data_IF_503433719027
#
_entry.id   IF_503433719027
#
_cell.length_a   1.000
_cell.length_b   1.000
_cell.length_c   1.000
_cell.angle_alpha   90.00
_cell.angle_beta   90.00
_cell.angle_gamma   90.00
#
_symmetry.space_group_name_H-M   'P 1'
#
loop_
_entity.id
_entity.type
_entity.pdbx_description
1 polymer ?
#
# COMPACT_ATOMS: atom_id res chain seq x y z
N UNK A 1 -20.99 -22.95 -17.16
CA UNK A 1 -19.65 -22.82 -17.93
C UNK A 1 -19.63 -21.79 -18.73
N UNK A 2 -18.17 -21.11 -18.76
CA UNK A 2 -16.87 -19.93 -19.85
C UNK A 2 -17.38 -18.77 -19.06
N UNK A 3 -17.14 -18.13 -18.33
CA UNK A 3 -15.87 -16.91 -18.00
C UNK A 3 -15.26 -16.66 -19.68
N UNK A 4 -15.31 -15.16 -19.56
CA UNK A 4 -14.28 -14.29 -20.39
C UNK A 4 -14.48 -13.30 -20.75
N UNK A 5 -15.27 -11.93 -20.83
CA UNK A 5 -14.88 -11.28 -21.83
C UNK A 5 -14.10 -9.82 -21.33
N UNK A 6 -13.35 -9.89 -21.70
CA UNK A 6 -12.22 -8.99 -21.52
C UNK A 6 -11.91 -7.62 -22.40
N UNK A 7 -13.10 -6.96 -23.01
CA UNK A 7 -13.05 -5.94 -24.15
C UNK A 7 -11.26 -5.69 -23.96
N UNK A 8 -10.43 -6.21 -24.44
CA UNK A 8 -8.70 -5.69 -24.21
C UNK A 8 -9.44 -4.04 -25.62
N UNK A 9 -8.40 -3.18 -25.02
CA UNK A 9 -8.43 -1.74 -25.83
C UNK A 9 -7.29 -2.79 -26.85
N UNK A 10 -8.08 -2.26 -28.24
CA UNK A 10 -6.68 -2.96 -29.32
C UNK A 10 -5.36 -1.97 -28.57
N UNK A 11 -4.20 -2.96 -28.83
CA UNK A 11 -2.80 -2.46 -28.33
C UNK A 11 -2.66 -1.15 -28.73
N UNK A 12 -2.78 -0.72 -29.90
CA UNK A 12 -2.45 0.43 -30.67
C UNK A 12 -2.98 1.91 -29.92
N UNK A 13 -4.09 1.49 -29.18
CA UNK A 13 -4.73 2.95 -28.30
C UNK A 13 -4.05 3.34 -27.61
N UNK A 14 -3.60 2.28 -26.72
CA UNK A 14 -2.91 2.70 -25.49
C UNK A 14 -1.67 2.95 -25.90
N UNK A 15 -0.85 2.64 -26.84
CA UNK A 15 0.57 2.85 -27.46
C UNK A 15 0.56 4.08 -28.39
N UNK A 16 -0.47 4.72 -29.08
CA UNK A 16 -0.94 6.10 -29.07
C UNK A 16 -0.54 7.18 -28.13
N UNK A 17 -1.77 6.94 -26.57
CA UNK A 17 -1.72 7.47 -25.47
C UNK A 17 -0.23 7.84 -25.22
N UNK A 18 0.39 6.60 -25.26
CA UNK A 18 2.09 7.08 -24.37
C UNK A 18 2.49 7.87 -25.12
N UNK A 19 2.70 7.54 -26.37
CA UNK A 19 3.11 8.20 -27.34
C UNK A 19 3.18 9.81 -27.13
N UNK A 20 1.84 10.84 -27.06
CA UNK A 20 1.19 11.60 -27.11
C UNK A 20 1.54 12.42 -25.74
N UNK A 21 1.28 11.70 -24.60
CA UNK A 21 2.08 12.25 -23.03
C UNK A 21 3.45 12.43 -23.34
N UNK A 22 4.50 11.44 -23.65
CA UNK A 22 6.13 12.02 -23.70
C UNK A 22 6.33 13.06 -24.98
N UNK A 23 5.16 13.65 -25.44
CA UNK A 23 5.48 14.58 -26.77
C UNK A 23 5.08 15.96 -25.78
N UNK A 24 3.96 16.07 -24.86
CA UNK A 24 4.01 16.79 -24.17
C UNK A 24 4.83 16.78 -22.99
N UNK A 25 5.53 16.17 -22.49
CA UNK A 25 6.45 16.22 -21.41
C UNK A 25 8.49 16.82 -22.34
N UNK A 26 7.52 16.64 -23.96
CA UNK A 26 8.98 17.57 -24.18
C UNK A 26 9.64 16.89 -24.89
N UNK A 27 9.71 15.36 -24.97
CA UNK A 27 10.46 14.59 -25.82
C UNK A 27 10.02 14.68 -27.08
N UNK A 28 11.40 14.46 -27.71
CA UNK A 28 11.26 13.87 -29.67
C UNK A 28 11.43 12.86 -29.64
N UNK A 29 10.96 12.57 -30.69
CA UNK A 29 10.38 10.80 -31.54
C UNK A 29 11.42 9.78 -31.19
N UNK A 30 12.89 10.40 -31.24
CA UNK A 30 14.17 9.19 -30.79
C UNK A 30 14.23 9.29 -29.52
N UNK A 31 13.75 9.97 -28.56
CA UNK A 31 14.02 10.20 -27.20
C UNK A 31 12.62 9.18 -26.33
N UNK A 32 11.38 9.18 -27.31
CA UNK A 32 10.30 8.62 -27.06
C UNK A 32 10.74 7.14 -26.81
N UNK A 33 11.33 6.82 -28.51
CA UNK A 33 11.40 5.39 -29.16
C UNK A 33 12.82 5.14 -28.18
N UNK A 34 13.78 5.42 -27.64
CA UNK A 34 14.90 5.06 -26.58
C UNK A 34 13.81 4.95 -25.74
N UNK A 35 12.82 5.51 -24.77
CA UNK A 35 12.50 5.18 -23.53
C UNK A 35 11.53 4.17 -23.58
N UNK A 36 10.70 3.99 -24.88
CA UNK A 36 9.37 2.70 -24.83
C UNK A 36 10.18 1.62 -25.56
N UNK A 37 11.33 1.73 -25.77
CA UNK A 37 12.39 0.41 -26.77
C UNK A 37 11.75 0.04 -27.94
N UNK A 38 11.25 1.33 -28.63
CA UNK A 38 10.79 0.72 -29.74
C UNK A 38 11.74 1.96 -30.77
N UNK A 39 11.34 1.29 -32.40
CA UNK A 39 11.92 1.87 -32.96
C UNK A 39 11.08 3.14 -33.17
N UNK A 40 12.37 4.30 -34.11
CA UNK A 40 11.58 5.79 -34.28
C UNK A 40 10.23 5.68 -35.40
N UNK A 41 10.57 4.66 -36.38
CA UNK A 41 9.46 4.48 -37.27
C UNK A 41 8.20 4.02 -36.11
N UNK A 42 8.69 3.09 -35.32
CA UNK A 42 6.90 2.95 -34.62
C UNK A 42 6.22 4.32 -33.85
N UNK A 43 7.14 4.95 -33.21
CA UNK A 43 6.89 6.14 -32.63
C UNK A 43 6.43 7.19 -33.45
N UNK A 44 6.62 7.41 -34.69
CA UNK A 44 6.20 8.07 -36.09
C UNK A 44 4.75 7.65 -36.50
N UNK A 45 4.71 6.55 -36.54
CA UNK A 45 3.28 6.22 -37.18
C UNK A 45 2.45 6.45 -36.28
N UNK A 46 2.54 6.64 -34.90
CA UNK A 46 1.55 7.31 -33.74
C UNK A 46 1.48 8.78 -33.81
N UNK A 47 2.32 9.47 -34.07
CA UNK A 47 2.56 10.93 -34.07
C UNK A 47 1.96 11.36 -35.78
N UNK A 48 1.79 10.47 -36.16
CA UNK A 48 0.98 11.05 -38.01
C UNK A 48 -0.33 11.26 -37.24
N UNK A 49 -0.95 12.59 -38.18
CA UNK A 49 -1.78 13.58 -38.33
C UNK A 49 -3.15 12.80 -38.13
N UNK A 50 -3.49 11.24 -39.46
CA UNK A 50 -3.83 11.16 -40.13
C UNK A 50 -4.32 9.74 -39.51
N UNK A 51 -4.04 9.70 -38.27
CA UNK A 51 -3.84 8.42 -37.51
C UNK A 51 -5.54 8.35 -36.88
N UNK A 52 -6.36 7.77 -37.12
CA UNK A 52 -7.30 7.94 -36.40
C UNK A 52 -7.72 7.13 -35.35
N UNK A 53 -7.90 6.89 -34.57
CA UNK A 53 -8.23 6.39 -33.13
C UNK A 53 -9.88 5.99 -32.91
N UNK A 54 -10.61 4.80 -32.33
CA UNK A 54 -11.78 4.95 -32.05
C UNK A 54 -12.04 5.80 -31.19
N UNK A 55 -12.90 6.57 -30.86
CA UNK A 55 -13.19 6.98 -29.83
C UNK A 55 -13.45 6.60 -28.50
N UNK A 56 -12.85 6.62 -27.74
CA UNK A 56 -12.33 6.77 -26.78
C UNK A 56 -11.39 5.96 -25.60
N UNK A 57 -10.43 6.58 -25.22
CA UNK A 57 -9.39 5.62 -24.82
C UNK A 57 -8.62 6.44 -23.19
N UNK A 58 -9.74 5.53 -22.38
CA UNK A 58 -8.92 5.22 -21.12
C UNK A 58 -7.96 4.03 -21.20
N UNK A 59 -6.89 3.85 -20.32
CA UNK A 59 -6.43 2.75 -19.91
C UNK A 59 -7.07 1.24 -19.93
N UNK A 60 -8.79 1.76 -19.41
CA UNK A 60 -9.60 0.78 -18.77
C UNK A 60 -9.50 -0.50 -19.09
N UNK A 61 -8.65 -1.19 -19.73
CA UNK A 61 -9.04 -3.24 -19.58
C UNK A 61 -7.07 -3.27 -19.71
N UNK A 62 -6.02 -2.40 -19.63
CA UNK A 62 -4.83 -2.61 -19.98
C UNK A 62 -4.43 -3.75 -19.20
N UNK A 63 -3.79 -5.18 -19.25
CA UNK A 63 -2.87 -5.52 -18.05
C UNK A 63 -2.04 -4.44 -17.62
N UNK A 64 -2.42 -5.07 -16.26
CA UNK A 64 -1.33 -4.24 -15.04
C UNK A 64 0.41 -3.75 -15.76
N UNK A 65 0.75 -5.16 -16.10
CA UNK A 65 1.92 -5.31 -16.44
C UNK A 65 2.77 -4.15 -17.55
N UNK A 66 1.79 -3.77 -18.55
CA UNK A 66 2.49 -2.98 -19.40
C UNK A 66 2.56 -1.80 -19.06
N UNK A 67 1.71 -1.24 -17.91
CA UNK A 67 1.72 0.05 -17.66
C UNK A 67 3.15 0.37 -16.19
N UNK A 68 3.09 -0.33 -15.98
CA UNK A 68 4.65 -0.76 -15.05
C UNK A 68 5.82 -1.10 -15.13
N UNK A 69 5.76 -1.66 -16.68
CA UNK A 69 7.27 -2.19 -17.90
C UNK A 69 7.16 -0.52 -18.19
N UNK A 70 6.16 0.60 -18.76
CA UNK A 70 6.62 1.89 -18.91
C UNK A 70 7.01 2.95 -18.12
N UNK A 71 6.37 2.72 -16.58
CA UNK A 71 7.15 3.60 -15.62
C UNK A 71 5.99 4.96 -15.61
N UNK A 72 7.68 6.23 -15.44
CA UNK A 72 6.92 7.44 -15.21
C UNK A 72 5.98 7.96 -16.50
N UNK A 73 6.39 7.84 -17.27
CA UNK A 73 5.08 8.32 -18.55
C UNK A 73 4.13 8.11 -18.35
N UNK A 74 3.70 6.95 -17.72
CA UNK A 74 2.63 6.15 -17.54
C UNK A 74 1.66 7.27 -16.58
N UNK A 75 2.06 7.92 -15.69
CA UNK A 75 1.44 8.48 -14.35
C UNK A 75 0.61 9.34 -15.02
N UNK A 76 0.87 10.16 -15.95
CA UNK A 76 -0.31 11.12 -16.38
C UNK A 76 -1.87 10.93 -16.23
N UNK A 77 -1.40 9.62 -17.83
CA UNK A 77 -2.71 9.07 -17.89
C UNK A 77 -3.69 8.16 -16.78
N UNK A 78 -2.47 7.51 -16.08
CA UNK A 78 -3.14 7.04 -15.05
C UNK A 78 -3.83 7.52 -13.98
N UNK A 79 -3.44 8.59 -14.02
CA UNK A 79 -4.01 9.81 -12.56
C UNK A 79 -5.12 10.22 -13.59
N UNK A 80 -5.30 10.47 -14.91
CA UNK A 80 -6.73 10.41 -15.19
C UNK A 80 -8.20 9.31 -14.49
N UNK A 81 -7.55 7.71 -15.19
CA UNK A 81 -8.18 7.08 -14.64
C UNK A 81 -8.49 6.83 -13.81
N UNK A 82 -8.31 7.42 -12.69
CA UNK A 82 -8.41 7.25 -11.23
C UNK A 82 -10.16 7.64 -10.92
N UNK A 83 -10.55 8.68 -12.19
CA UNK A 83 -11.67 9.29 -12.19
C UNK A 83 -12.57 8.40 -12.77
N UNK A 84 -12.33 7.68 -13.37
CA UNK A 84 -12.81 6.71 -14.42
C UNK A 84 -14.37 5.83 -14.05
N UNK A 85 -15.46 5.87 -14.66
CA UNK A 85 -16.85 5.03 -13.99
C UNK A 85 -16.79 3.92 -13.41
N UNK A 86 -16.10 3.54 -14.40
CA UNK A 86 -15.44 1.57 -14.53
C UNK A 86 -14.91 1.18 -13.28
N UNK A 87 -15.08 0.70 -11.92
CA UNK A 87 -14.38 0.40 -10.68
C UNK A 87 -13.23 -0.19 -11.11
N UNK A 88 -13.10 -1.13 -12.55
CA UNK A 88 -12.31 -2.12 -12.69
C UNK A 88 -10.89 -1.03 -13.29
N UNK A 89 -11.33 0.31 -14.24
CA UNK A 89 -10.64 1.06 -14.45
C UNK A 89 -9.50 1.87 -13.60
N UNK A 90 -10.06 2.10 -12.42
CA UNK A 90 -9.74 2.69 -11.15
C UNK A 90 -9.31 2.11 -10.19
N UNK A 91 -9.61 0.46 -10.33
CA UNK A 91 -8.79 -0.22 -9.27
C UNK A 91 -7.00 -0.72 -10.37
N UNK A 92 -7.36 -0.63 -11.70
CA UNK A 92 -5.92 -0.60 -12.31
C UNK A 92 -5.28 0.32 -12.53
N UNK A 93 -5.87 1.06 -12.50
CA UNK A 93 -4.91 3.07 -12.48
C UNK A 93 -4.17 2.74 -10.96
N UNK A 94 -5.33 2.76 -9.85
CA UNK A 94 -4.60 2.87 -8.80
C UNK A 94 -3.52 1.36 -8.04
N UNK A 95 -3.39 0.41 -8.96
CA UNK A 95 -2.95 -0.53 -8.72
C UNK A 95 -1.06 -0.42 -9.55
N UNK A 96 -1.20 0.27 -10.64
CA UNK A 96 -0.42 1.00 -11.48
C UNK A 96 0.57 2.11 -10.86
N UNK A 97 0.30 2.51 -10.21
CA UNK A 97 0.25 3.68 -9.66
C UNK A 97 1.55 3.66 -8.83
N UNK A 98 0.44 2.94 -7.52
CA UNK A 98 1.65 2.57 -6.44
C UNK A 98 2.39 1.35 -6.64
N UNK A 99 2.82 0.61 -8.13
CA UNK A 99 3.45 0.02 -8.87
C UNK A 99 4.89 1.01 -8.96
N UNK A 100 4.46 1.75 -9.99
CA UNK A 100 5.38 2.88 -10.57
C UNK A 100 6.30 3.95 -9.24
N UNK A 101 5.74 4.39 -8.35
CA UNK A 101 6.05 4.73 -7.14
C UNK A 101 6.43 6.38 -7.23
N UNK A 102 5.86 6.48 -8.22
CA UNK A 102 6.07 7.81 -8.61
C UNK A 102 5.37 9.13 -7.87
N UNK A 103 6.01 10.06 -7.15
CA UNK A 103 5.42 11.29 -6.03
C UNK A 103 4.14 11.63 -6.85
N UNK A 104 3.65 12.26 -8.03
CA UNK A 104 2.89 12.91 -8.32
C UNK A 104 1.79 11.97 -8.49
N UNK A 105 1.66 11.03 -8.63
CA UNK A 105 0.46 10.60 -7.81
C UNK A 105 -0.40 10.17 -6.77
N UNK A 106 0.43 11.03 -5.36
CA UNK A 106 0.20 10.85 -3.97
C UNK A 106 -1.07 11.83 -3.76
N UNK A 107 -1.39 12.67 -4.03
CA UNK A 107 -2.33 13.51 -3.91
C UNK A 107 -3.56 13.08 -4.54
N UNK A 108 -3.93 13.06 -6.33
CA UNK A 108 -4.64 12.12 -6.81
C UNK A 108 -5.02 10.43 -6.34
N UNK A 109 -3.99 9.66 -5.38
CA UNK A 109 -4.24 8.73 -4.67
C UNK A 109 -4.91 8.69 -3.24
N UNK A 110 -4.94 9.80 -2.68
CA UNK A 110 -5.39 10.63 -1.39
C UNK A 110 -6.56 10.72 -1.59
N UNK A 111 -7.28 11.16 -2.47
CA UNK A 111 -8.30 11.42 -3.27
C UNK A 111 -9.08 10.45 -3.19
N UNK A 112 -8.90 9.23 -3.56
CA UNK A 112 -9.20 7.73 -4.02
C UNK A 112 -9.57 7.10 -2.65
N UNK A 113 -8.58 7.44 -1.05
CA UNK A 113 -9.02 7.09 -0.09
C UNK A 113 -10.75 7.25 0.38
N UNK A 114 -11.72 8.17 -0.49
CA UNK A 114 -12.54 8.21 -0.77
C UNK A 114 -13.22 7.76 -1.68
N UNK A 115 -13.14 6.70 -2.44
CA UNK A 115 -13.88 5.62 -3.24
C UNK A 115 -15.14 5.45 -2.98
N UNK A 116 -15.87 5.08 -3.85
CA UNK A 116 -17.37 4.77 -3.22
C UNK A 116 -17.31 3.02 -3.06
N UNK A 117 -15.93 2.12 -3.64
CA UNK A 117 -15.81 1.02 -3.54
C UNK A 117 -14.53 0.51 -2.44
N UNK A 118 -14.90 -0.01 -1.15
CA UNK A 118 -13.99 -0.26 -0.27
C UNK A 118 -12.92 -0.38 -0.70
N UNK A 119 -12.81 -1.93 -1.60
CA UNK A 119 -11.39 -2.64 -2.52
C UNK A 119 -10.80 -1.50 -2.80
N UNK A 120 -11.10 -0.69 -3.65
CA UNK A 120 -10.68 0.31 -4.06
C UNK A 120 -9.78 1.26 -3.18
N UNK A 121 -10.50 1.79 -2.34
CA UNK A 121 -10.52 2.64 -1.11
C UNK A 121 -8.65 1.62 -0.26
N UNK A 122 -9.04 0.15 0.01
CA UNK A 122 -7.80 -0.21 0.20
C UNK A 122 -6.99 -0.48 -0.83
N UNK A 123 -6.78 -0.82 -2.43
CA UNK A 123 -5.85 -0.45 -2.78
C UNK A 123 -5.32 0.87 -2.69
N UNK A 124 -5.53 1.69 -2.57
CA UNK A 124 -5.45 3.13 -2.56
C UNK A 124 -4.07 3.62 -0.96
N UNK A 125 -4.67 3.09 0.05
CA UNK A 125 -3.90 2.71 0.63
C UNK A 125 -3.02 1.96 0.54
N UNK A 126 -2.40 1.08 0.35
CA UNK A 126 -1.79 0.02 0.09
C UNK A 126 -0.47 1.06 -1.16
N UNK A 127 -1.09 1.20 -2.12
CA UNK A 127 -1.00 1.73 -3.11
C UNK A 127 0.22 3.46 -2.40
N UNK A 128 -0.20 3.94 -1.84
CA UNK A 128 0.22 4.78 -0.74
C UNK A 128 1.49 4.68 0.13
N UNK A 129 0.85 3.63 0.89
CA UNK A 129 2.16 2.77 1.55
C UNK A 129 3.56 2.43 0.88
N UNK A 130 3.13 2.21 -0.61
CA UNK A 130 4.34 1.12 -1.11
C UNK A 130 5.08 3.06 -1.69
N UNK A 131 4.35 4.01 -1.93
CA UNK A 131 5.04 5.55 -2.43
C UNK A 131 5.86 5.54 -1.39
N UNK A 132 5.56 5.48 -0.08
CA UNK A 132 6.18 6.09 1.08
C UNK A 132 6.25 7.26 0.81
N UNK A 133 5.32 8.06 0.72
CA UNK A 133 5.52 9.99 0.51
C UNK A 133 4.34 10.06 1.60
N UNK A 134 5.44 11.22 2.72
CA UNK A 134 4.97 11.98 4.11
C UNK A 134 3.69 12.54 3.96
N UNK A 135 3.26 13.05 2.73
CA UNK A 135 2.13 13.47 2.18
C UNK A 135 1.00 12.98 2.29
N UNK A 136 0.70 11.45 2.55
CA UNK A 136 0.19 10.25 2.90
C UNK A 136 -0.24 9.85 4.12
N UNK A 137 0.63 10.77 5.23
CA UNK A 137 0.92 10.34 6.30
C UNK A 137 -0.85 10.61 7.19
N UNK A 138 -0.87 12.08 7.23
CA UNK A 138 -2.39 12.50 7.96
C UNK A 138 -3.31 12.21 7.00
N UNK A 139 -3.91 11.87 5.70
CA UNK A 139 -4.93 10.98 5.32
C UNK A 139 -5.24 9.75 5.92
N UNK A 140 -3.64 8.91 5.92
CA UNK A 140 -3.96 7.36 6.18
C UNK A 140 -4.30 7.22 7.34
N UNK A 141 -3.70 8.03 8.76
CA UNK A 141 -4.06 8.37 9.79
C UNK A 141 -5.61 8.21 10.03
N UNK A 142 -6.01 9.77 9.50
CA UNK A 142 -7.96 9.71 8.89
C UNK A 142 -8.55 8.74 9.15
N UNK A 143 -7.56 7.91 7.76
CA UNK A 143 -8.43 6.61 7.55
C UNK A 143 -8.17 5.54 8.36
N UNK A 144 -7.28 5.13 9.42
CA UNK A 144 -7.02 4.25 10.42
C UNK A 144 -8.45 4.68 11.51
N UNK A 145 -8.49 5.86 11.71
CA UNK A 145 -9.43 6.21 12.88
C UNK A 145 -10.90 6.18 12.40
N UNK A 146 -11.19 6.41 10.96
CA UNK A 146 -12.76 6.46 10.70
C UNK A 146 -13.39 5.22 10.78
N UNK A 147 -14.20 5.29 11.58
CA UNK A 147 -15.24 4.21 12.41
C UNK A 147 -16.21 3.58 11.06
N UNK A 148 -16.34 4.20 9.90
CA UNK A 148 -17.29 3.77 8.71
C UNK A 148 -16.85 3.75 8.09
N UNK A 149 -15.34 3.61 7.35
CA UNK A 149 -14.38 2.67 7.31
C UNK A 149 -14.57 1.16 7.21
N UNK A 150 -14.56 0.15 6.29
CA UNK A 150 -14.32 -0.90 6.30
C UNK A 150 -12.94 -1.64 7.02
N UNK A 151 -13.35 -2.42 8.17
CA UNK A 151 -12.05 -3.05 8.84
C UNK A 151 -10.91 -3.48 7.93
N UNK A 152 -10.81 -4.13 6.55
CA UNK A 152 -10.12 -4.07 6.00
C UNK A 152 -9.35 -3.33 5.17
N UNK A 153 -9.88 -1.91 5.29
CA UNK A 153 -9.09 -0.55 4.78
C UNK A 153 -8.27 -0.04 5.96
N UNK A 154 -9.68 -0.17 7.33
CA UNK A 154 -8.33 0.43 8.67
C UNK A 154 -7.07 -0.80 8.56
N UNK A 155 -6.80 -1.67 8.63
CA UNK A 155 -6.02 -2.61 8.44
C UNK A 155 -4.61 -2.32 7.90
N UNK A 156 -5.47 -1.64 6.26
CA UNK A 156 -4.43 -1.54 5.67
C UNK A 156 -4.19 -0.55 5.86
N UNK A 157 -3.78 0.64 6.53
CA UNK A 157 -4.18 1.82 6.71
C UNK A 157 -2.68 1.64 7.35
N UNK A 158 -3.64 0.75 9.03
CA UNK A 158 -2.01 0.46 9.97
C UNK A 158 -0.74 0.12 9.37
N UNK A 159 -1.24 -0.82 8.40
CA UNK A 159 0.01 -1.34 7.77
C UNK A 159 1.07 -0.81 6.90
N UNK A 160 0.45 0.28 6.49
CA UNK A 160 1.47 1.57 5.26
C UNK A 160 1.52 2.25 6.52
N UNK A 161 1.02 2.78 7.47
CA UNK A 161 1.78 3.95 8.55
C UNK A 161 3.45 3.04 8.83
N UNK A 162 2.64 1.78 9.36
CA UNK A 162 3.55 1.02 10.12
C UNK A 162 5.49 0.65 9.22
N UNK A 163 4.76 0.93 7.89
CA UNK A 163 5.97 1.13 6.95
C UNK A 163 6.46 2.03 6.21
N UNK A 164 5.73 3.39 6.89
CA UNK A 164 6.45 4.53 6.73
C UNK A 164 7.19 4.43 7.71
N UNK A 165 6.88 4.82 8.97
CA UNK A 165 8.11 4.70 9.87
C UNK A 165 7.94 5.77 10.77
N UNK A 166 7.00 7.08 10.50
CA UNK A 166 7.05 8.14 11.01
C UNK A 166 6.26 7.91 12.50
N UNK A 167 6.93 8.32 13.39
CA UNK A 167 6.55 8.70 15.01
C UNK A 167 5.08 9.11 15.36
N UNK A 168 4.83 10.29 14.62
CA UNK A 168 3.51 10.65 14.43
C UNK A 168 2.36 9.75 14.68
N UNK A 169 2.53 8.58 13.31
CA UNK A 169 1.41 7.51 13.67
C UNK A 169 1.04 6.51 14.84
N UNK A 170 2.36 6.72 15.95
CA UNK A 170 2.20 5.50 16.91
C UNK A 170 1.06 6.16 18.14
N UNK A 171 0.79 7.37 18.44
CA UNK A 171 -0.47 7.60 18.95
C UNK A 171 -1.94 6.87 18.34
N UNK A 172 -1.37 7.33 17.38
CA UNK A 172 -3.26 6.95 16.33
C UNK A 172 -3.02 5.08 16.33
N UNK A 173 -1.75 4.59 16.14
CA UNK A 173 -1.99 3.37 16.03
C UNK A 173 -2.15 2.23 17.42
N UNK A 174 -1.78 3.70 18.83
CA UNK A 174 -1.84 2.80 20.26
C UNK A 174 -3.43 3.22 20.14
N UNK A 175 -4.02 4.12 19.66
CA UNK A 175 -5.15 3.98 19.76
C UNK A 175 -6.20 3.11 18.87
N UNK A 176 -5.83 2.41 17.82
CA UNK A 176 -6.04 1.38 16.76
C UNK A 176 -5.68 -0.13 17.78
N UNK A 177 -5.23 -0.31 18.95
CA UNK A 177 -4.92 -1.45 19.15
C UNK A 177 -6.69 -1.79 19.89
N UNK A 178 -7.20 -0.95 20.25
CA UNK A 178 -8.45 -0.99 20.44
C UNK A 178 -9.53 -1.32 20.16
N UNK A 179 -9.32 -1.28 18.52
CA UNK A 179 -10.46 -1.44 17.75
C UNK A 179 -11.24 -2.65 17.47
N UNK A 180 -12.26 -2.54 17.48
CA UNK A 180 -13.60 -3.76 17.51
C UNK A 180 -13.17 -5.05 17.08
N UNK A 181 -12.34 -4.73 15.62
CA UNK A 181 -12.44 -5.83 14.97
C UNK A 181 -10.47 -6.25 15.17
N UNK A 182 -10.31 -7.51 15.33
CA UNK A 182 -9.12 -7.89 15.89
C UNK A 182 -8.12 -7.76 14.93
N UNK A 183 -8.44 -7.72 13.39
CA UNK A 183 -7.73 -8.07 12.32
C UNK A 183 -6.30 -6.41 12.40
N UNK A 184 -7.73 -5.19 12.34
CA UNK A 184 -7.34 -3.77 12.88
C UNK A 184 -6.26 -3.54 13.91
N UNK A 185 -6.66 -4.24 15.26
CA UNK A 185 -5.52 -4.30 16.39
C UNK A 185 -4.63 -5.16 16.19
N UNK A 186 -4.20 -6.16 15.49
CA UNK A 186 -2.89 -6.72 15.05
C UNK A 186 -2.30 -6.41 13.81
N UNK A 187 -2.67 -5.42 12.90
CA UNK A 187 -2.43 -4.68 12.34
C UNK A 187 -1.60 -3.76 12.94
N UNK A 188 -2.41 -3.28 13.76
CA UNK A 188 -1.80 -1.87 15.04
C UNK A 188 -0.33 -2.15 15.38
N UNK A 189 -0.51 -3.74 16.44
CA UNK A 189 0.58 -3.68 17.07
C UNK A 189 2.15 -3.94 16.32
N UNK A 190 1.45 -4.95 15.08
CA UNK A 190 2.67 -4.99 14.31
C UNK A 190 3.60 -3.74 13.61
N UNK A 191 2.19 -2.86 13.27
CA UNK A 191 2.65 -1.81 12.56
C UNK A 191 3.65 -0.87 14.12
N UNK A 192 3.17 -0.55 15.42
CA UNK A 192 3.70 0.28 16.14
C UNK A 192 5.39 -0.35 16.41
N UNK A 193 5.16 -2.13 16.07
CA UNK A 193 6.45 -2.58 16.44
C UNK A 193 7.49 -2.45 15.30
N UNK A 194 7.11 -2.15 13.85
CA UNK A 194 8.28 -1.54 12.75
C UNK A 194 8.80 0.24 13.00
N UNK A 195 7.70 0.54 13.47
CA UNK A 195 8.23 2.36 14.16
C UNK A 195 9.20 2.16 14.95
N UNK A 196 8.59 0.94 15.41
CA UNK A 196 10.35 0.97 17.00
C UNK A 196 10.13 2.15 17.89
N UNK A 197 9.27 2.86 18.52
CA UNK A 197 9.35 3.76 19.31
C UNK A 197 8.91 3.45 20.79
N UNK A 198 9.96 3.91 21.45
CA UNK A 198 9.54 3.40 22.75
C UNK A 198 8.50 3.52 23.59
N UNK A 199 7.63 4.52 23.03
CA UNK A 199 5.89 4.78 23.94
C UNK A 199 5.20 3.80 23.49
N UNK A 200 5.28 2.84 22.58
CA UNK A 200 4.57 1.88 22.29
C UNK A 200 4.59 0.55 23.24
N UNK A 201 5.99 0.48 23.80
CA UNK A 201 5.79 -0.68 24.70
C UNK A 201 4.97 -0.87 25.26
N UNK A 202 4.15 -0.19 26.78
CA UNK A 202 3.28 -0.25 27.41
C UNK A 202 1.62 -0.84 26.86
N UNK A 203 1.75 0.38 26.17
CA UNK A 203 0.46 -0.24 25.22
C UNK A 203 0.80 -1.93 24.28
N UNK A 204 1.82 -2.25 24.12
CA UNK A 204 1.92 -3.59 23.66
C UNK A 204 1.82 -4.16 24.75
N UNK A 205 2.45 -4.05 25.85
CA UNK A 205 2.05 -5.17 26.59
C UNK A 205 1.05 -4.92 27.07
N UNK A 206 -0.01 -4.20 27.31
CA UNK A 206 -1.12 -4.39 27.50
C UNK A 206 -1.76 -5.63 26.46
N UNK A 207 -1.68 -5.24 24.78
CA UNK A 207 -2.13 -5.76 23.97
C UNK A 207 -1.31 -7.43 24.05
N UNK A 208 -0.79 -7.73 24.96
CA UNK A 208 -0.64 -9.09 25.10
C UNK A 208 -1.77 -9.70 26.02
N UNK A 209 -2.96 -9.30 26.34
CA UNK A 209 -4.10 -9.69 27.07
C UNK A 209 -5.26 -9.66 26.33
N UNK A 210 -5.08 -9.47 24.76
CA UNK A 210 -6.44 -9.40 23.93
C UNK A 210 -6.09 -10.96 24.10
N UNK A 211 -8.02 -10.94 23.76
CA UNK A 211 -8.87 -12.21 23.67
C UNK A 211 -8.01 -12.79 21.90
N UNK A 212 -8.07 -12.72 20.83
CA UNK A 212 -7.41 -13.09 20.36
C UNK A 212 -5.84 -13.24 20.28
N UNK A 213 -5.73 -14.61 19.68
CA UNK A 213 -4.42 -14.95 19.78
C UNK A 213 -3.40 -14.40 18.94
N UNK A 214 -3.80 -14.07 17.30
CA UNK A 214 -2.82 -13.30 16.85
C UNK A 214 -2.57 -12.11 16.95
N UNK A 215 -3.47 -11.09 17.55
CA UNK A 215 -2.87 -9.78 18.03
C UNK A 215 -2.27 -10.16 19.52
N UNK A 216 -2.43 -11.02 19.84
CA UNK A 216 -1.37 -11.35 21.34
C UNK A 216 0.17 -11.48 20.70
N UNK A 217 -0.19 -12.09 19.40
CA UNK A 217 1.21 -13.20 18.78
C UNK A 217 2.02 -11.86 18.07
N UNK A 218 1.34 -10.72 17.53
CA UNK A 218 1.82 -9.53 16.67
C UNK A 218 2.18 -8.63 17.66
N UNK A 219 1.61 -8.62 19.25
CA UNK A 219 2.15 -7.41 20.11
C UNK A 219 3.80 -8.49 20.62
N UNK A 220 3.86 -9.48 21.06
CA UNK A 220 5.36 -9.97 21.21
C UNK A 220 6.20 -9.77 20.30
N UNK A 221 5.65 -10.16 18.83
CA UNK A 221 6.63 -9.31 17.75
C UNK A 221 7.23 -7.96 17.92
N UNK A 222 5.99 -7.61 18.46
CA UNK A 222 6.19 -6.07 18.36
C UNK A 222 6.97 -5.52 19.61
N UNK A 223 7.17 -5.91 20.35
CA UNK A 223 7.87 -5.71 21.94
C UNK A 223 9.55 -6.32 21.31
N UNK A 224 9.42 -7.26 20.45
CA UNK A 224 10.94 -7.79 19.95
C UNK A 224 11.28 -6.73 19.60
N UNK A 225 10.81 -6.14 18.56
CA UNK A 225 11.55 -5.35 17.17
C UNK A 225 11.64 -3.87 18.14
N UNK A 226 10.92 -3.55 19.31
CA UNK A 226 11.03 -2.16 19.64
C UNK A 226 12.66 -2.73 20.77
N UNK A 227 12.74 -3.70 21.50
CA UNK A 227 14.00 -4.59 21.87
C UNK A 227 14.14 -3.54 23.15
N UNK A 228 13.00 -3.28 23.88
CA UNK A 228 13.05 -2.62 25.25
C UNK A 228 12.94 -3.46 26.72
N UNK A 229 13.95 -3.87 27.40
CA UNK A 229 14.15 -4.49 28.76
C UNK A 229 12.35 -3.81 29.65
N UNK A 230 12.01 -3.19 29.48
CA UNK A 230 10.54 -3.08 29.94
C UNK A 230 9.58 -4.58 29.29
N UNK A 231 9.90 -4.83 28.36
CA UNK A 231 9.09 -6.43 28.20
C UNK A 231 9.37 -7.42 28.83
N UNK A 232 10.36 -7.70 29.41
CA UNK A 232 10.96 -8.95 29.84
C UNK A 232 9.66 -9.42 30.51
N UNK A 233 9.08 -8.86 31.71
CA UNK A 233 7.83 -9.60 32.58
C UNK A 233 7.34 -10.20 31.78
N UNK A 234 6.80 -9.27 31.37
CA UNK A 234 5.25 -9.21 30.14
C UNK A 234 5.32 -10.74 28.88
N UNK A 235 6.91 -10.56 28.77
CA UNK A 235 6.46 -11.72 27.54
C UNK A 235 7.27 -13.18 28.62
N UNK A 236 7.88 -13.13 29.81
CA UNK A 236 8.15 -14.44 30.37
C UNK A 236 6.84 -14.49 30.89
N UNK A 237 5.44 -13.91 31.43
CA UNK A 237 4.42 -14.16 31.39
C UNK A 237 3.65 -15.00 29.93
N UNK A 238 3.68 -14.21 28.77
CA UNK A 238 3.46 -15.04 27.61
C UNK A 238 4.33 -16.29 27.04
N UNK A 239 5.22 -16.94 27.91
CA UNK A 239 5.72 -18.48 28.10
C UNK A 239 4.82 -18.98 28.06
N UNK A 240 3.48 -18.78 29.06
CA UNK A 240 2.59 -19.95 29.73
C UNK A 240 1.36 -19.46 28.52
N UNK A 241 1.43 -18.74 27.30
CA UNK A 241 0.13 -18.59 26.85
C UNK A 241 -1.11 -19.40 26.37
N UNK A 242 -1.96 -19.35 26.45
CA UNK A 242 -2.40 -20.82 25.44
C UNK A 242 -2.65 -20.92 24.10
N UNK A 243 -1.77 -19.61 22.99
CA UNK A 243 -1.92 -20.35 21.63
C UNK A 243 -0.08 -20.77 21.86
N UNK A 244 0.35 -21.91 21.31
CA UNK A 244 1.57 -22.29 20.81
C UNK A 244 1.92 -21.48 20.21
N UNK A 245 1.57 -20.81 19.32
CA UNK A 245 2.21 -19.40 18.50
C UNK A 245 2.77 -17.99 18.93
N UNK A 246 2.07 -17.80 20.39
CA UNK A 246 2.21 -16.99 21.43
C UNK A 246 3.31 -17.34 22.15
N UNK A 247 3.37 -18.34 22.77
CA UNK A 247 4.39 -18.96 23.85
C UNK A 247 6.25 -19.09 22.88
N UNK A 248 6.01 -19.52 21.48
CA UNK A 248 7.22 -19.94 20.75
C UNK A 248 7.42 -18.31 20.12
N UNK A 249 6.82 -17.32 19.88
CA UNK A 249 7.61 -15.97 19.60
C UNK A 249 7.64 -15.47 20.83
N UNK A 250 6.92 -15.42 22.20
CA UNK A 250 7.23 -15.03 23.60
C UNK A 250 8.74 -15.65 24.08
N UNK A 251 9.56 -16.92 23.48
CA UNK A 251 10.47 -17.43 23.82
C UNK A 251 11.78 -16.70 22.63
N UNK A 252 11.62 -16.52 21.59
CA UNK A 252 12.11 -15.85 20.59
C UNK A 252 12.44 -14.23 21.00
N UNK A 253 11.26 -13.66 21.31
CA UNK A 253 11.28 -12.52 22.01
C UNK A 253 12.43 -11.99 22.92
N UNK A 254 12.19 -12.98 23.72
CA UNK A 254 13.01 -12.95 25.15
C UNK A 254 14.46 -12.98 25.05
N UNK A 255 15.06 -14.40 23.91
CA UNK A 255 16.26 -14.20 23.54
C UNK A 255 16.57 -12.92 22.67
N UNK A 256 16.03 -12.13 22.20
CA UNK A 256 16.68 -11.03 21.44
C UNK A 256 16.31 -10.14 22.53
N UNK A 257 15.86 -9.78 23.98
CA UNK A 257 15.76 -8.88 24.19
C UNK A 257 16.77 -8.94 25.60
N UNK A 258 16.34 -10.18 25.74
CA UNK A 258 17.75 -10.81 27.06
C UNK A 258 19.29 -10.90 26.43
N UNK A 259 19.51 -10.74 25.68
CA UNK A 259 20.86 -11.03 25.06
C UNK A 259 21.86 -11.68 25.77
N UNK A 260 22.15 -13.00 25.62
CA UNK A 260 23.65 -13.70 26.08
C UNK A 260 23.71 -13.82 26.72
N UNK A 261 23.55 -12.76 27.88
CA UNK A 261 24.30 -13.16 29.32
C UNK A 261 23.98 -14.10 30.33
N UNK A 262 23.26 -15.13 29.92
CA UNK A 262 22.38 -16.23 30.77
C UNK A 262 22.59 -17.50 30.78
N UNK A 263 23.77 -18.22 30.21
CA UNK A 263 24.23 -18.89 29.79
C UNK A 263 25.71 -19.49 30.08
#
# INVERSE_FOLDING_TARGET
MRTRGYLLIPQPQAELLIVRSLQEEGLNDDEIAAQLQWSENKVRRYLDEDYELPRTASFGRQPIGISTRIGKPAVKPLIADLKDNDPLVRSNAVQALGAIKDPRAVEPLIAVLNDKDPLIQRQAVKALGRINDLRALEPLIGVLEDREKKPHVRMSAAEALGRMGDSSAVEPLVAALNDQHWDVRGHAAEALGRIRDPSAVEPLIAALKDQDATVRGNAVDGLAQINDPRAIEALSAALTDKSKTVRKKAARALTVIAGEDFW
#
